data_IF_554389988821
#
_entry.id   IF_554389988821
#
_cell.length_a   1.000
_cell.length_b   1.000
_cell.length_c   1.000
_cell.angle_alpha   90.00
_cell.angle_beta   90.00
_cell.angle_gamma   90.00
#
_symmetry.space_group_name_H-M   'P 1'
#
loop_
_entity.id
_entity.type
_entity.pdbx_description
1 polymer ?
#
# COMPACT_ATOMS: atom_id res chain seq x y z
N UNK A 1 7.39 22.71 -25.13
CA UNK A 1 5.95 21.84 -24.77
C UNK A 1 5.54 20.75 -24.16
N UNK A 2 5.77 20.23 -25.55
CA UNK A 2 5.32 18.57 -25.69
C UNK A 2 5.97 17.70 -24.06
N UNK A 3 7.37 17.83 -23.84
CA UNK A 3 7.84 17.14 -22.76
C UNK A 3 7.55 17.16 -21.28
N UNK A 4 7.00 18.61 -21.06
CA UNK A 4 6.65 18.79 -19.89
C UNK A 4 5.11 18.18 -19.75
N UNK A 5 4.06 18.33 -20.93
CA UNK A 5 3.06 17.93 -21.04
C UNK A 5 3.07 16.00 -21.03
N UNK A 6 4.30 15.29 -21.36
CA UNK A 6 4.25 13.98 -21.37
C UNK A 6 4.45 13.51 -19.84
N UNK A 7 5.22 14.31 -19.07
CA UNK A 7 5.36 14.28 -17.73
C UNK A 7 4.21 14.49 -16.92
N UNK A 8 3.38 15.79 -17.31
CA UNK A 8 2.03 15.96 -16.62
C UNK A 8 1.20 14.53 -16.64
N UNK A 9 0.67 14.10 -18.09
CA UNK A 9 -0.18 13.32 -18.37
C UNK A 9 0.77 11.73 -17.47
N UNK A 10 2.01 11.42 -17.61
CA UNK A 10 2.57 10.16 -17.07
C UNK A 10 1.78 10.47 -15.29
N UNK A 11 2.09 11.78 -14.81
CA UNK A 11 2.07 11.54 -12.92
C UNK A 11 0.58 11.43 -12.73
N UNK A 12 -0.76 11.69 -13.75
CA UNK A 12 -1.83 11.74 -13.46
C UNK A 12 -2.02 10.40 -13.98
N UNK A 13 -1.48 9.93 -14.80
CA UNK A 13 -1.84 8.14 -15.36
C UNK A 13 -1.17 7.02 -14.11
N UNK A 14 0.11 7.39 -13.39
CA UNK A 14 0.74 6.90 -12.35
C UNK A 14 -0.86 7.43 -10.72
N UNK A 15 -1.06 8.24 -10.72
CA UNK A 15 -2.38 9.11 -10.04
C UNK A 15 -3.34 7.36 -9.75
N UNK A 16 -4.08 7.30 -11.29
CA UNK A 16 -5.44 6.98 -11.47
C UNK A 16 -5.08 5.83 -11.57
N UNK A 17 -4.00 5.08 -11.67
CA UNK A 17 -3.92 3.49 -11.18
C UNK A 17 -3.27 3.25 -9.67
N UNK A 18 -3.22 4.21 -9.17
CA UNK A 18 -3.14 4.53 -7.44
C UNK A 18 -4.20 4.14 -7.03
N UNK A 19 -5.13 5.06 -7.29
CA UNK A 19 -6.42 5.44 -6.95
C UNK A 19 -7.30 4.14 -7.54
N UNK A 20 -7.55 3.84 -8.55
CA UNK A 20 -8.11 2.23 -9.17
C UNK A 20 -7.74 1.40 -8.24
N UNK A 21 -6.36 1.07 -7.72
CA UNK A 21 -5.67 -0.25 -6.93
C UNK A 21 -6.62 -0.04 -5.33
N UNK A 22 -6.55 1.20 -4.96
CA UNK A 22 -7.03 1.45 -3.97
C UNK A 22 -8.55 0.69 -4.24
N UNK A 23 -9.31 1.54 -4.65
CA UNK A 23 -10.91 0.79 -4.83
C UNK A 23 -11.40 -0.74 -4.54
N UNK A 24 -9.96 -0.99 -5.39
CA UNK A 24 -10.19 -2.74 -5.47
C UNK A 24 -9.72 -3.09 -4.28
N UNK A 25 -8.70 -2.75 -3.49
CA UNK A 25 -8.37 -3.30 -1.85
C UNK A 25 -9.36 -2.81 -1.15
N UNK A 26 -9.67 -1.74 -1.11
CA UNK A 26 -11.04 -1.12 0.26
C UNK A 26 -12.19 -1.95 -0.26
N UNK A 27 -12.76 -2.27 -1.52
CA UNK A 27 -14.18 -2.37 -1.60
C UNK A 27 -14.16 -3.90 -1.81
N UNK A 28 -13.13 -4.97 -2.35
CA UNK A 28 -12.95 -6.24 -2.88
C UNK A 28 -12.08 -7.43 -1.93
N UNK A 29 -11.29 -6.35 -1.35
CA UNK A 29 -10.06 -7.11 -0.25
C UNK A 29 -9.39 -7.41 -1.71
N UNK A 30 -9.40 -7.47 -2.47
CA UNK A 30 -8.17 -7.98 -3.27
C UNK A 30 -8.91 -7.79 -4.63
N UNK A 31 -8.41 -8.55 -6.23
CA UNK A 31 -6.78 -9.36 -6.08
C UNK A 31 -5.89 -8.03 -6.17
N UNK A 32 -5.16 -8.29 -4.98
CA UNK A 32 -4.02 -7.01 -5.14
C UNK A 32 -2.61 -7.09 -6.84
N UNK A 33 -3.25 -7.70 -7.66
CA UNK A 33 -3.07 -7.85 -8.92
C UNK A 33 -4.23 -7.45 -9.94
N UNK A 34 -3.07 -6.36 -10.73
CA UNK A 34 -2.12 -5.83 -11.07
C UNK A 34 -2.09 -4.78 -10.18
N UNK A 35 -0.91 -4.33 -9.43
CA UNK A 35 -0.65 -3.48 -8.39
C UNK A 35 0.73 -2.24 -9.51
N UNK A 36 0.14 -1.12 -8.94
CA UNK A 36 1.19 -0.09 -9.66
C UNK A 36 2.86 -0.25 -9.02
N UNK A 37 3.59 0.05 -9.77
CA UNK A 37 5.09 0.21 -8.78
C UNK A 37 5.50 0.94 -7.71
N UNK A 38 6.32 0.23 -6.72
CA UNK A 38 6.59 1.40 -6.08
C UNK A 38 6.94 3.22 -6.23
N UNK A 39 8.22 2.94 -7.77
CA UNK A 39 7.97 4.38 -8.54
C UNK A 39 7.13 5.05 -8.59
N UNK A 40 5.95 4.64 -9.38
CA UNK A 40 4.59 5.30 -9.63
C UNK A 40 3.62 5.59 -8.41
N UNK A 41 3.82 5.38 -7.57
CA UNK A 41 3.18 5.80 -6.21
C UNK A 41 3.69 6.69 -5.63
N UNK A 42 5.19 6.58 -5.78
CA UNK A 42 5.63 8.30 -5.26
C UNK A 42 5.54 9.00 -6.04
N UNK A 43 5.32 8.90 -7.44
CA UNK A 43 5.39 9.78 -8.41
C UNK A 43 3.90 10.63 -8.49
N UNK A 44 3.17 9.78 -7.95
CA UNK A 44 1.72 9.90 -7.48
C UNK A 44 1.34 10.68 -6.47
N UNK A 45 2.49 10.73 -5.57
CA UNK A 45 2.38 11.32 -4.14
C UNK A 45 1.56 10.35 -3.01
N UNK A 46 1.29 8.83 -3.27
CA UNK A 46 0.88 7.84 -2.22
C UNK A 46 2.45 7.42 -1.59
N UNK A 47 3.22 8.32 -0.87
CA UNK A 47 4.41 8.00 0.35
C UNK A 47 4.21 6.52 1.08
N UNK A 48 3.01 5.82 1.09
CA UNK A 48 2.69 4.93 2.39
C UNK A 48 2.24 4.26 1.79
N UNK A 49 2.10 2.65 2.51
CA UNK A 49 1.71 1.37 2.34
C UNK A 49 0.98 0.69 3.82
N UNK A 50 -0.31 1.04 3.96
CA UNK A 50 -1.03 0.39 4.48
C UNK A 50 -1.11 -1.17 4.54
N UNK A 51 -0.69 -1.59 5.47
CA UNK A 51 -0.94 -3.27 6.03
C UNK A 51 -1.65 -3.33 6.74
N UNK A 52 -2.55 -4.92 7.18
CA UNK A 52 -3.05 -5.06 8.46
C UNK A 52 -2.49 -6.35 8.55
N UNK A 53 -2.15 -6.76 10.24
CA UNK A 53 -2.08 -7.79 11.06
C UNK A 53 -3.61 -8.77 10.92
N UNK A 54 -3.47 -9.89 10.04
CA UNK A 54 -4.50 -10.64 10.16
C UNK A 54 -4.47 -11.50 11.61
N UNK A 55 -3.56 -11.13 12.06
CA UNK A 55 -3.53 -11.92 13.53
C UNK A 55 -3.98 -11.03 14.82
N UNK A 56 -3.39 -9.86 15.25
CA UNK A 56 -3.86 -9.24 15.73
C UNK A 56 -4.59 -7.71 15.66
N UNK A 57 -4.89 -7.60 13.92
CA UNK A 57 -5.47 -6.38 13.68
C UNK A 57 -5.12 -5.61 13.53
N UNK A 58 -4.02 -4.89 14.03
CA UNK A 58 -3.39 -3.78 13.91
C UNK A 58 -2.62 -3.36 12.55
N UNK A 59 -3.27 -1.81 12.26
CA UNK A 59 -2.79 -1.30 10.58
C UNK A 59 -1.80 -0.80 11.03
N UNK A 60 -0.69 -0.57 10.22
CA UNK A 60 0.33 0.25 10.23
C UNK A 60 0.73 0.81 8.34
N UNK A 61 1.23 1.76 8.68
CA UNK A 61 2.19 2.09 7.19
C UNK A 61 3.73 2.27 6.79
N UNK A 62 3.53 1.79 6.09
CA UNK A 62 5.17 1.57 6.06
C UNK A 62 5.57 2.57 4.90
N UNK A 63 6.47 3.42 4.80
CA UNK A 63 7.08 4.47 4.19
C UNK A 63 7.93 3.80 2.56
N UNK A 64 7.06 4.02 1.48
CA UNK A 64 7.56 3.51 0.24
C UNK A 64 9.07 3.79 -0.38
N UNK A 65 9.56 5.55 0.21
CA UNK A 65 10.60 6.22 0.05
C UNK A 65 11.64 5.09 0.53
N UNK A 66 11.75 4.76 1.98
CA UNK A 66 12.69 3.87 2.44
C UNK A 66 13.17 2.51 2.31
N UNK A 67 12.13 1.68 1.61
CA UNK A 67 12.37 0.27 0.81
C UNK A 67 13.37 0.01 0.26
N UNK A 68 13.93 -0.58 0.41
CA UNK A 68 14.76 -0.95 -0.34
C UNK A 68 15.13 -1.80 -1.32
N UNK A 69 13.88 -1.70 -2.54
CA UNK A 69 13.65 -2.32 -3.63
C UNK A 69 13.86 -1.75 -4.48
N UNK A 70 13.91 -1.84 -5.88
CA UNK A 70 13.86 -1.24 -6.81
C UNK A 70 12.74 -0.37 -7.16
N UNK A 71 12.30 0.68 -7.88
CA UNK A 71 10.97 1.42 -7.98
C UNK A 71 10.22 0.93 -8.67
N UNK A 72 10.86 0.28 -9.73
CA UNK A 72 9.96 -0.86 -10.50
C UNK A 72 9.35 -2.00 -9.83
N UNK A 73 9.64 -2.49 -8.75
CA UNK A 73 8.82 -3.14 -8.55
C UNK A 73 7.06 -3.10 -7.91
N UNK A 74 6.60 -3.72 -8.19
CA UNK A 74 4.84 -3.80 -8.29
C UNK A 74 5.18 -3.62 -6.78
N UNK A 75 4.05 -2.86 -6.32
CA UNK A 75 3.79 -2.58 -4.48
C UNK A 75 3.06 -4.18 -3.89
N UNK A 76 2.29 -4.80 -4.64
CA UNK A 76 1.99 -6.68 -4.12
C UNK A 76 2.91 -7.40 -3.66
N UNK A 77 4.07 -7.10 -4.68
CA UNK A 77 5.08 -7.92 -4.30
C UNK A 77 5.89 -8.10 -2.58
N UNK A 78 5.20 -6.84 -1.88
CA UNK A 78 5.85 -6.17 -0.84
C UNK A 78 5.14 -7.38 0.09
N UNK A 79 3.94 -7.84 0.40
CA UNK A 79 3.13 -8.30 0.82
C UNK A 79 3.80 -9.91 1.51
N UNK A 80 4.89 -10.48 0.20
CA UNK A 80 5.86 -11.70 1.02
C UNK A 80 6.57 -11.77 1.94
N UNK A 81 7.05 -9.95 1.96
CA UNK A 81 8.03 -9.81 2.99
C UNK A 81 7.50 -9.41 4.47
N UNK A 82 6.40 -8.83 4.26
CA UNK A 82 6.03 -8.41 5.23
C UNK A 82 5.50 -9.00 6.68
N UNK A 83 6.00 -8.63 7.68
CA UNK A 83 5.65 -9.23 9.32
C UNK A 83 5.59 -8.27 10.04
N UNK A 84 4.55 -8.86 11.21
CA UNK A 84 3.69 -8.18 12.29
C UNK A 84 4.85 -7.90 12.97
N UNK A 85 5.53 -6.55 13.36
CA UNK A 85 6.66 -7.05 14.62
C UNK A 85 5.71 -7.14 16.63
N UNK A 86 4.46 -7.43 16.82
CA UNK A 86 4.41 -7.45 17.72
C UNK A 86 3.86 -9.20 17.74
N UNK A 87 3.16 -9.35 16.96
CA UNK A 87 2.83 -11.20 16.89
C UNK A 87 3.91 -11.74 16.41
N UNK A 88 5.16 -11.41 15.73
CA UNK A 88 6.90 -11.68 15.77
C UNK A 88 7.45 -11.69 17.15
N UNK A 89 7.17 -10.65 18.17
CA UNK A 89 7.76 -10.81 19.66
C UNK A 89 7.13 -11.88 20.18
N UNK A 90 6.00 -11.89 20.32
CA UNK A 90 5.40 -12.71 21.55
C UNK A 90 5.47 -13.66 21.05
N UNK A 91 5.29 -14.56 19.60
CA UNK A 91 5.63 -16.03 19.50
C UNK A 91 7.51 -16.28 19.47
N UNK A 92 8.06 -15.41 19.38
CA UNK A 92 9.78 -15.99 19.12
C UNK A 92 9.93 -16.07 17.76
N UNK A 93 8.79 -15.96 16.80
CA UNK A 93 9.52 -16.25 15.29
C UNK A 93 8.71 -15.27 14.39
N UNK A 94 9.47 -14.90 13.45
CA UNK A 94 8.61 -14.07 11.83
C UNK A 94 7.31 -14.41 11.83
N UNK A 95 6.27 -13.84 11.87
CA UNK A 95 4.65 -13.94 11.42
C UNK A 95 4.35 -13.05 10.77
N UNK A 96 3.70 -13.69 9.08
CA UNK A 96 3.64 -13.74 8.16
C UNK A 96 2.18 -13.91 7.84
N UNK A 97 1.62 -13.40 8.76
CA UNK A 97 0.05 -12.88 8.12
C UNK A 97 -0.44 -11.57 7.99
N UNK A 98 0.19 -10.64 7.32
CA UNK A 98 0.13 -9.25 6.94
C UNK A 98 -1.18 -9.62 5.56
N UNK A 99 -1.97 -8.46 5.51
CA UNK A 99 -2.30 -8.10 4.04
C UNK A 99 -2.59 -6.62 3.56
N UNK A 100 -2.37 -6.67 2.58
CA UNK A 100 -2.31 -5.12 1.80
C UNK A 100 -3.64 -4.10 1.95
N UNK A 101 -3.41 -3.39 2.54
CA UNK A 101 -4.75 -2.42 2.28
C UNK A 101 -4.99 -1.08 1.41
N UNK A 102 -4.14 -0.46 1.48
CA UNK A 102 -4.38 0.63 0.40
C UNK A 102 -3.05 1.19 0.51
N UNK A 103 -2.77 2.35 -0.69
CA UNK A 103 -1.73 3.23 -1.12
C UNK A 103 -2.22 4.64 -0.33
N UNK A 104 -1.55 5.44 0.15
CA UNK A 104 -1.72 6.69 1.56
C UNK A 104 -0.80 7.89 0.93
N UNK A 105 -1.10 8.44 0.77
CA UNK A 105 -0.33 9.86 0.64
C UNK A 105 0.24 10.14 2.31
N UNK A 106 -0.38 10.05 3.54
CA UNK A 106 0.13 10.08 4.67
C UNK A 106 0.04 9.17 5.28
N UNK A 107 0.86 8.91 6.62
CA UNK A 107 0.96 7.93 7.77
C UNK A 107 0.09 8.05 8.36
N UNK A 108 -0.66 6.79 9.37
CA UNK A 108 -1.73 6.82 9.93
C UNK A 108 -0.98 7.27 11.35
N UNK A 109 -2.43 8.57 11.81
CA UNK A 109 -2.29 9.23 12.94
C UNK A 109 -3.94 9.50 13.41
N UNK A 110 -3.94 10.52 14.47
CA UNK A 110 -5.14 10.73 14.73
C UNK A 110 -6.24 11.58 13.95
N UNK A 111 -5.46 12.04 13.43
CA UNK A 111 -6.12 13.36 12.47
C UNK A 111 -5.81 12.23 10.79
N UNK A 112 -5.53 11.16 10.84
CA UNK A 112 -5.34 10.23 9.41
C UNK A 112 -5.62 8.84 10.00
N UNK A 113 -6.90 8.53 9.99
CA UNK A 113 -6.97 6.91 10.91
C UNK A 113 -7.05 6.15 9.75
N UNK A 114 -6.63 4.64 10.30
CA UNK A 114 -6.09 3.58 9.69
C UNK A 114 -7.46 3.71 8.00
N UNK A 115 -7.51 2.83 7.16
CA UNK A 115 -8.70 2.85 5.89
C UNK A 115 -9.38 1.73 6.56
N UNK A 116 -10.97 1.71 6.70
CA UNK A 116 -11.81 0.87 7.25
C UNK A 116 -12.01 0.13 5.87
N UNK A 117 -12.01 -1.30 6.14
CA UNK A 117 -11.94 -2.12 5.62
C UNK A 117 -13.72 -2.69 5.32
N UNK A 118 -14.06 -2.07 3.88
CA UNK A 118 -15.45 -2.88 4.03
C UNK A 118 -15.60 -4.65 4.25
N UNK A 119 -16.43 -4.16 5.07
CA UNK A 119 -16.76 -6.15 5.50
C UNK A 119 -17.31 -6.73 4.37
N UNK A 120 -18.05 -6.09 3.44
CA UNK A 120 -19.32 -6.82 2.54
C UNK A 120 -20.32 -6.74 3.06
N UNK A 121 -21.70 -7.04 2.62
CA UNK A 121 -22.96 -7.98 2.74
C UNK A 121 -22.49 -8.97 2.96
N UNK A 122 -22.55 -9.79 4.30
CA UNK A 122 -22.41 -11.04 4.23
C UNK A 122 -24.04 -11.69 4.48
#
# INVERSE_FOLDING_TARGET
MSAEEAVKARKEADKLACVAWNYRMLGYKGPAQPSPTIGDAINAGFLYLEVRCLGCDTNQTVALGIIRRPKTTPVHELERYMRCKDCSQVRGYPYKRSALVALRPTKISADHPASYWWPGER
#
